data_IF_664235893802
#
_entry.id   IF_664235893802
#
_cell.length_a   1.000
_cell.length_b   1.000
_cell.length_c   1.000
_cell.angle_alpha   90.00
_cell.angle_beta   90.00
_cell.angle_gamma   90.00
#
_symmetry.space_group_name_H-M   'P 1'
#
loop_
_entity.id
_entity.type
_entity.pdbx_description
1 polymer ?
#
# COMPACT_ATOMS: atom_id res chain seq x y z
N UNK A 1 -26.06 2.50 2.07
CA UNK A 1 -24.74 2.90 3.32
C UNK A 1 -25.33 1.82 4.40
N UNK A 2 -24.26 1.71 5.45
CA UNK A 2 -24.51 0.57 6.37
C UNK A 2 -23.84 1.73 7.89
N UNK A 3 -24.46 1.11 9.40
CA UNK A 3 -24.07 1.38 10.40
C UNK A 3 -24.45 3.05 10.77
N UNK A 4 -25.06 3.84 9.96
CA UNK A 4 -25.77 5.59 10.16
C UNK A 4 -25.54 5.85 11.08
N UNK A 5 -25.98 4.62 12.42
CA UNK A 5 -25.93 5.70 13.81
C UNK A 5 -24.69 5.67 14.06
N UNK A 6 -24.65 7.13 14.94
CA UNK A 6 -22.64 7.33 15.20
C UNK A 6 -22.55 6.43 16.41
N UNK A 7 -21.43 5.72 16.64
CA UNK A 7 -21.14 5.24 17.71
C UNK A 7 -19.52 4.89 18.40
N UNK A 8 -19.32 5.31 18.82
CA UNK A 8 -17.69 5.91 19.56
C UNK A 8 -17.27 4.30 19.75
N UNK A 9 -18.28 3.43 20.15
CA UNK A 9 -17.83 2.30 20.84
C UNK A 9 -17.16 1.32 19.36
N UNK A 10 -17.64 1.55 18.23
CA UNK A 10 -17.26 0.82 16.87
C UNK A 10 -17.76 -0.85 17.14
N UNK A 11 -19.08 -1.11 17.46
CA UNK A 11 -19.67 -2.30 17.48
C UNK A 11 -19.62 -3.67 16.62
N UNK A 12 -19.38 -2.63 15.34
CA UNK A 12 -19.63 -3.53 14.00
C UNK A 12 -18.42 -4.59 13.68
N UNK A 13 -17.66 -3.80 13.67
CA UNK A 13 -15.72 -3.70 13.48
C UNK A 13 -14.71 -2.84 13.76
N UNK A 14 -13.79 -3.23 13.34
CA UNK A 14 -12.64 -2.26 13.68
C UNK A 14 -12.68 -1.28 12.88
N UNK A 15 -12.26 0.25 12.99
CA UNK A 15 -12.53 1.24 11.74
C UNK A 15 -11.75 1.96 11.27
N UNK A 16 -10.78 0.64 10.29
CA UNK A 16 -9.67 0.29 9.55
C UNK A 16 -10.19 -0.25 8.43
N UNK A 17 -9.62 0.22 6.90
CA UNK A 17 -10.10 -0.12 5.66
C UNK A 17 -8.80 -0.84 5.63
N UNK A 18 -7.62 -1.52 6.46
CA UNK A 18 -7.18 -3.05 6.24
C UNK A 18 -7.80 -4.21 7.29
N UNK A 19 -8.67 -3.77 7.59
CA UNK A 19 -9.32 -4.73 9.12
C UNK A 19 -9.93 -5.82 7.99
N UNK A 20 -9.58 -6.97 8.39
CA UNK A 20 -10.55 -8.46 7.38
C UNK A 20 -12.28 -8.34 6.89
N UNK A 21 -12.59 -7.76 8.33
CA UNK A 21 -14.26 -8.09 8.79
C UNK A 21 -14.60 -6.71 8.65
N UNK A 22 -14.03 -5.96 8.35
CA UNK A 22 -14.14 -4.27 7.56
C UNK A 22 -14.50 -4.37 6.35
N UNK A 23 -13.69 -4.86 5.70
CA UNK A 23 -13.70 -5.08 4.32
C UNK A 23 -14.38 -6.39 3.64
N UNK A 24 -15.01 -7.69 4.70
CA UNK A 24 -16.04 -8.29 4.00
C UNK A 24 -17.11 -7.41 4.29
N UNK A 25 -17.12 -6.73 5.18
CA UNK A 25 -18.94 -5.92 5.78
C UNK A 25 -19.31 -5.26 4.72
N UNK A 26 -18.23 -4.37 3.84
CA UNK A 26 -18.66 -4.00 2.82
C UNK A 26 -18.71 -4.16 1.28
N UNK A 27 -18.02 -5.52 1.34
CA UNK A 27 -18.02 -6.58 0.22
C UNK A 27 -19.34 -7.14 0.40
N UNK A 28 -19.85 -7.81 1.65
CA UNK A 28 -20.48 -8.63 1.41
C UNK A 28 -22.14 -7.32 1.14
N UNK A 29 -21.83 -6.06 1.48
CA UNK A 29 -23.04 -4.73 0.94
C UNK A 29 -22.79 -4.91 -0.62
N UNK A 30 -21.83 -4.55 -0.92
CA UNK A 30 -21.80 -4.09 -2.37
C UNK A 30 -22.52 -5.26 -3.20
N UNK A 31 -21.92 -6.30 -3.13
CA UNK A 31 -22.89 -7.93 -3.71
C UNK A 31 -24.26 -7.72 -3.42
N UNK A 32 -25.08 -7.45 -2.04
CA UNK A 32 -26.17 -7.77 -1.77
C UNK A 32 -27.29 -6.74 -2.31
N UNK A 33 -26.70 -5.52 -2.52
CA UNK A 33 -27.45 -4.50 -3.31
C UNK A 33 -27.58 -3.85 -4.68
N UNK A 34 -26.40 -4.30 -5.30
CA UNK A 34 -25.88 -4.78 -6.95
C UNK A 34 -25.52 -3.08 -6.69
N UNK A 35 -24.60 -2.89 -5.70
CA UNK A 35 -23.33 -1.33 -6.59
C UNK A 35 -22.72 -1.47 -7.08
N UNK A 36 -22.51 -0.74 -8.22
CA UNK A 36 -20.95 -0.22 -8.71
C UNK A 36 -19.67 -0.71 -8.15
N UNK A 37 -19.50 -0.08 -7.24
CA UNK A 37 -18.64 -0.25 -5.90
C UNK A 37 -19.14 0.28 -4.69
N UNK A 38 -17.88 0.27 -3.60
CA UNK A 38 -18.48 0.31 -2.18
C UNK A 38 -17.28 0.81 -1.66
N UNK A 39 -17.62 1.80 -0.92
CA UNK A 39 -16.31 2.77 -0.12
C UNK A 39 -16.21 2.40 1.29
N UNK A 40 -15.25 2.14 2.33
CA UNK A 40 -14.85 2.27 3.46
C UNK A 40 -14.16 3.21 3.97
N UNK A 41 -14.42 4.13 4.84
CA UNK A 41 -13.22 5.14 5.75
C UNK A 41 -12.74 4.27 6.72
N UNK A 42 -11.98 5.10 7.39
CA UNK A 42 -11.47 5.07 9.08
C UNK A 42 -12.15 6.12 9.85
N UNK A 43 -11.90 6.07 10.87
CA UNK A 43 -12.44 7.14 11.89
C UNK A 43 -12.72 8.65 11.39
N UNK A 44 -11.53 8.95 10.68
CA UNK A 44 -11.57 10.42 10.65
C UNK A 44 -11.28 10.69 9.38
N UNK A 45 -11.31 9.71 8.24
CA UNK A 45 -11.42 9.76 7.12
C UNK A 45 -10.36 10.17 6.23
N UNK A 46 -8.88 9.83 7.20
CA UNK A 46 -7.66 10.12 6.02
C UNK A 46 -7.16 9.14 5.30
N UNK A 47 -7.88 7.67 5.82
CA UNK A 47 -7.57 6.15 5.03
C UNK A 47 -9.01 6.44 4.07
N UNK A 48 -9.20 5.53 2.92
CA UNK A 48 -9.76 4.87 2.06
C UNK A 48 -9.36 3.73 1.93
N UNK A 49 -10.82 2.70 1.51
CA UNK A 49 -10.47 1.17 0.39
C UNK A 49 -11.63 0.86 -0.03
N UNK A 50 -11.67 0.66 -1.19
CA UNK A 50 -12.67 0.42 -2.46
C UNK A 50 -13.24 -1.30 -2.69
N UNK A 51 -14.21 -1.50 -2.86
CA UNK A 51 -15.10 -2.91 -3.35
C UNK A 51 -15.46 -3.02 -5.48
N UNK A 52 -14.92 -3.24 -5.21
CA UNK A 52 -15.84 -3.00 -6.93
C UNK A 52 -17.22 -3.71 -6.85
N UNK A 53 -17.89 -3.83 -7.84
CA UNK A 53 -19.29 -4.06 -7.69
C UNK A 53 -19.31 -5.68 -7.98
N UNK A 54 -18.12 -6.65 -8.05
CA UNK A 54 -17.92 -7.92 -8.23
C UNK A 54 -17.51 -7.92 -6.88
N UNK A 55 -16.96 -7.68 -5.92
CA UNK A 55 -16.42 -8.03 -5.03
C UNK A 55 -15.17 -7.71 -4.87
N UNK A 56 -14.46 -7.26 -5.80
CA UNK A 56 -12.83 -7.98 -5.55
C UNK A 56 -12.19 -6.15 -4.76
N UNK A 57 -11.09 -6.69 -4.06
CA UNK A 57 -11.05 -5.75 -2.90
C UNK A 57 -10.31 -4.72 -3.63
N UNK A 58 -9.85 -3.28 -3.36
CA UNK A 58 -9.11 -2.67 -3.70
C UNK A 58 -9.04 -1.99 -2.78
N UNK A 59 -7.35 -2.44 -1.95
CA UNK A 59 -6.97 -1.92 -0.87
C UNK A 59 -5.20 -2.23 -0.82
N UNK A 60 -4.49 -1.85 -0.24
CA UNK A 60 -2.96 -2.21 0.07
C UNK A 60 -2.73 -1.96 -1.89
N UNK A 61 -1.85 -2.68 -2.09
CA UNK A 61 -0.90 -2.65 -3.90
C UNK A 61 -2.09 -2.37 -4.94
N UNK A 62 -3.51 -3.17 -4.02
CA UNK A 62 -4.17 -2.59 -5.72
C UNK A 62 -4.69 -1.23 -5.55
N UNK A 63 -5.01 -0.63 -4.56
CA UNK A 63 -5.22 0.67 -4.24
C UNK A 63 -4.19 1.24 -5.13
N UNK A 64 -3.01 1.12 -4.28
CA UNK A 64 -2.07 1.89 -4.75
C UNK A 64 -1.46 2.20 -6.69
N UNK A 65 -1.94 0.77 -6.80
CA UNK A 65 -1.92 0.40 -7.98
C UNK A 65 -3.06 1.27 -9.29
N UNK A 66 -4.44 1.44 -8.73
CA UNK A 66 -5.65 2.03 -8.97
C UNK A 66 -5.52 3.71 -8.80
N UNK A 67 -4.80 4.01 -8.32
CA UNK A 67 -4.14 5.75 -7.86
C UNK A 67 -3.25 5.81 -8.72
N UNK A 68 -2.52 5.19 -8.85
CA UNK A 68 -0.92 4.88 -10.11
C UNK A 68 -1.44 5.19 -11.66
N UNK A 69 -2.53 4.46 -11.64
CA UNK A 69 -3.01 4.76 -13.51
C UNK A 69 -3.66 5.87 -13.35
N UNK A 70 -4.04 6.47 -12.64
CA UNK A 70 -5.16 7.98 -12.28
C UNK A 70 -3.82 9.06 -12.63
N UNK A 71 -2.81 9.09 -11.51
CA UNK A 71 -2.04 9.86 -11.65
C UNK A 71 -0.91 9.74 -12.65
N UNK A 72 -0.77 9.00 -13.10
CA UNK A 72 0.39 8.57 -14.60
C UNK A 72 -0.56 9.06 -15.53
N UNK A 73 -1.86 8.83 -16.06
CA UNK A 73 -2.51 9.10 -17.09
C UNK A 73 -2.82 10.50 -17.15
N UNK A 74 -2.77 11.18 -15.86
CA UNK A 74 -2.82 12.74 -15.81
C UNK A 74 -1.23 13.77 -15.88
N UNK A 75 -0.40 13.14 -15.30
CA UNK A 75 0.76 13.13 -15.17
C UNK A 75 1.76 12.37 -15.80
N UNK A 76 2.26 12.05 -17.22
CA UNK A 76 2.89 10.72 -17.42
C UNK A 76 4.14 11.08 -17.16
N UNK A 77 5.03 10.37 -16.83
CA UNK A 77 6.57 10.30 -16.12
C UNK A 77 6.58 10.53 -14.95
N UNK A 78 5.24 10.81 -13.85
CA UNK A 78 5.11 11.55 -12.86
C UNK A 78 5.81 10.04 -11.70
N UNK A 79 6.80 10.53 -10.12
CA UNK A 79 6.55 9.52 -9.60
C UNK A 79 5.48 9.17 -8.72
N UNK A 80 5.67 8.33 -7.91
CA UNK A 80 4.64 8.22 -6.90
C UNK A 80 5.42 7.49 -5.90
N UNK A 81 5.54 7.86 -4.67
CA UNK A 81 5.92 7.89 -3.29
C UNK A 81 5.34 6.83 -2.56
N UNK A 82 5.97 5.74 -2.13
CA UNK A 82 5.20 4.91 -1.26
C UNK A 82 5.71 4.13 -0.02
N UNK A 83 5.06 3.61 0.80
CA UNK A 83 5.88 3.09 1.55
C UNK A 83 5.98 1.52 1.48
N UNK A 84 7.55 1.21 2.40
CA UNK A 84 8.64 0.52 1.90
C UNK A 84 7.83 -1.31 1.83
N UNK A 85 7.02 -1.37 2.07
CA UNK A 85 6.36 -2.84 2.24
C UNK A 85 5.14 -3.33 1.11
N UNK A 86 5.63 -2.36 0.02
CA UNK A 86 5.04 -2.74 -1.39
C UNK A 86 6.25 -4.06 -2.01
N UNK A 87 4.75 -4.45 -3.16
CA UNK A 87 5.09 -5.72 -3.43
C UNK A 87 6.62 -5.37 -4.65
N UNK A 88 7.11 -5.80 -5.41
CA UNK A 88 7.82 -5.65 -6.50
C UNK A 88 7.00 -5.34 -7.83
N UNK A 89 6.06 -6.52 -8.04
CA UNK A 89 5.16 -6.21 -9.12
C UNK A 89 4.22 -4.98 -9.36
N UNK A 90 4.34 -4.12 -8.09
CA UNK A 90 3.94 -2.90 -7.98
C UNK A 90 4.21 -1.51 -8.74
N UNK A 91 5.97 -1.91 -8.56
CA UNK A 91 7.36 -1.53 -8.86
C UNK A 91 7.31 -1.92 -10.74
N UNK A 92 7.10 -3.15 -10.98
CA UNK A 92 7.25 -3.60 -12.34
C UNK A 92 5.79 -2.70 -13.22
N UNK A 93 4.85 -2.63 -12.86
CA UNK A 93 3.04 -2.21 -12.65
C UNK A 93 3.45 -0.43 -13.08
N UNK A 94 3.79 0.00 -12.17
CA UNK A 94 3.98 1.77 -12.60
C UNK A 94 5.16 1.96 -13.45
N UNK A 95 5.69 0.68 -13.73
CA UNK A 95 7.23 1.27 -14.73
C UNK A 95 6.52 1.25 -16.06
N UNK A 96 5.76 0.12 -16.18
CA UNK A 96 5.74 0.16 -17.62
C UNK A 96 3.87 0.91 -17.97
N UNK A 97 3.46 1.45 -17.17
CA UNK A 97 2.67 2.12 -17.01
C UNK A 97 3.77 3.75 -17.36
N UNK A 98 4.82 4.10 -17.27
CA UNK A 98 5.20 5.13 -17.69
C UNK A 98 5.52 6.23 -16.19
N UNK A 99 5.26 5.66 -15.79
CA UNK A 99 6.03 6.27 -13.79
C UNK A 99 6.92 6.16 -13.50
N UNK A 100 7.07 6.58 -12.28
CA UNK A 100 8.40 6.04 -11.49
C UNK A 100 7.66 5.58 -9.95
N UNK A 101 8.18 4.31 -9.82
CA UNK A 101 7.41 4.55 -7.96
C UNK A 101 8.85 4.53 -7.28
N UNK A 102 8.74 5.10 -5.98
CA UNK A 102 10.21 5.81 -5.21
C UNK A 102 9.49 5.00 -3.44
N UNK A 103 10.25 4.31 -3.05
CA UNK A 103 9.99 3.55 -1.92
C UNK A 103 10.42 4.53 -0.77
N UNK A 104 9.61 4.48 0.43
CA UNK A 104 10.65 5.23 1.21
C UNK A 104 9.95 4.32 2.63
N UNK A 105 10.35 5.15 3.84
CA UNK A 105 10.30 5.05 5.04
C UNK A 105 8.54 5.25 5.41
N UNK A 106 7.95 4.21 6.01
CA UNK A 106 6.84 3.88 6.49
C UNK A 106 6.53 5.04 7.45
N UNK A 107 5.72 5.33 7.27
CA UNK A 107 4.39 6.38 7.89
C UNK A 107 4.07 7.16 7.41
N UNK A 108 2.32 7.72 7.23
CA UNK A 108 2.28 8.56 5.93
C UNK A 108 2.57 10.12 6.07
N UNK A 109 3.09 10.50 7.21
CA UNK A 109 4.09 11.90 7.47
C UNK A 109 5.60 11.56 6.37
N UNK A 110 6.17 10.64 6.60
CA UNK A 110 7.22 10.49 6.27
C UNK A 110 7.18 10.15 4.32
N UNK A 111 6.02 9.38 3.73
CA UNK A 111 6.02 9.35 2.26
C UNK A 111 5.99 10.57 1.50
N UNK A 112 4.79 11.44 2.73
CA UNK A 112 4.48 12.71 1.92
C UNK A 112 5.21 13.92 2.28
N UNK A 113 6.08 13.85 3.09
CA UNK A 113 7.23 14.76 3.07
C UNK A 113 8.07 14.20 2.02
N UNK A 114 8.77 13.17 1.66
CA UNK A 114 9.24 12.90 0.71
C UNK A 114 8.60 13.20 -0.96
N UNK A 115 7.63 13.09 -0.43
CA UNK A 115 7.18 13.77 -2.12
C UNK A 115 6.94 15.34 -2.08
N UNK A 116 7.02 15.81 -1.06
CA UNK A 116 7.39 17.80 -1.26
C UNK A 116 8.47 17.93 -1.85
N UNK A 117 9.47 17.26 -0.71
CA UNK A 117 10.74 17.35 -1.21
C UNK A 117 11.25 17.06 -2.39
N UNK A 118 10.70 15.50 -3.40
CA UNK A 118 11.17 15.40 -4.63
C UNK A 118 10.30 16.67 -5.50
N UNK A 119 9.69 17.05 -5.48
CA UNK A 119 8.82 18.58 -6.21
C UNK A 119 10.19 19.68 -5.46
N UNK A 120 10.30 20.26 -4.71
CA UNK A 120 11.19 20.78 -4.51
C UNK A 120 12.63 20.35 -4.90
N UNK A 121 12.67 19.49 -5.19
CA UNK A 121 14.24 19.28 -5.94
C UNK A 121 13.96 19.09 -7.47
N UNK A 122 12.82 19.36 -8.44
CA UNK A 122 12.77 19.07 -9.48
C UNK A 122 12.31 18.20 -9.69
N UNK A 123 12.02 17.00 -8.99
CA UNK A 123 11.40 15.79 -9.72
C UNK A 123 9.56 15.55 -9.49
N UNK A 124 8.95 15.23 -10.54
CA UNK A 124 7.37 15.63 -10.36
C UNK A 124 6.75 14.67 -9.61
N UNK A 125 6.60 14.68 -8.21
CA UNK A 125 5.62 13.60 -7.82
C UNK A 125 4.42 14.05 -7.29
N UNK A 126 3.28 13.83 -8.30
CA UNK A 126 1.79 13.78 -7.81
C UNK A 126 1.06 13.22 -6.84
N UNK A 127 1.88 11.61 -6.58
CA UNK A 127 0.92 10.94 -5.51
C UNK A 127 2.07 10.36 -4.43
N UNK A 128 1.53 10.57 -3.03
CA UNK A 128 2.33 10.08 -2.10
C UNK A 128 1.14 9.02 -1.14
N UNK A 129 1.36 7.41 -1.26
CA UNK A 129 0.45 6.87 -0.56
C UNK A 129 0.87 5.79 0.05
N UNK A 130 0.61 5.59 0.92
CA UNK A 130 0.69 3.93 1.64
C UNK A 130 -0.33 2.79 1.30
N UNK A 131 0.13 1.01 2.05
CA UNK A 131 -0.49 0.19 1.52
C UNK A 131 -1.64 -0.06 2.81
N UNK A 132 -1.45 1.31 3.72
CA UNK A 132 -2.57 1.20 4.69
C UNK A 132 -3.86 2.21 4.27
N UNK A 133 -3.76 2.72 3.44
CA UNK A 133 -4.80 3.60 2.44
C UNK A 133 -4.53 5.40 2.95
N UNK A 134 -3.67 5.63 3.48
CA UNK A 134 -3.21 6.91 3.56
C UNK A 134 -2.90 7.69 2.10
N UNK A 135 -3.02 8.93 1.51
CA UNK A 135 -2.91 9.04 0.84
C UNK A 135 -2.85 10.83 0.70
N UNK A 136 -2.19 10.97 -0.06
CA UNK A 136 -1.67 12.91 -0.36
C UNK A 136 -1.31 12.71 -1.96
N UNK A 137 -2.57 13.86 -2.69
CA UNK A 137 -2.33 14.19 -3.94
C UNK A 137 -1.64 15.50 -4.07
N UNK A 138 -0.77 16.03 -4.86
CA UNK A 138 -0.04 16.95 -5.14
C UNK A 138 -1.07 18.14 -5.47
N UNK A 139 -2.16 17.91 -6.41
CA UNK A 139 -3.44 18.79 -6.69
C UNK A 139 -4.23 18.91 -5.53
N UNK A 140 -4.08 18.43 -4.27
CA UNK A 140 -5.03 18.38 -3.12
C UNK A 140 -3.99 18.78 -2.10
N UNK A 141 -2.99 19.60 -2.88
CA UNK A 141 -2.12 20.20 -1.41
C UNK A 141 -0.92 18.80 -0.83
N UNK A 142 -0.63 17.99 -1.14
CA UNK A 142 -0.46 16.55 -0.07
C UNK A 142 -0.95 16.71 1.07
N UNK A 143 -2.69 16.86 1.31
CA UNK A 143 -3.51 16.97 2.26
C UNK A 143 -3.35 15.29 2.28
N UNK A 144 -3.39 14.77 3.47
CA UNK A 144 -3.74 13.14 3.42
C UNK A 144 -5.42 13.29 3.46
N UNK A 145 -6.12 12.67 2.72
CA UNK A 145 -7.42 12.58 2.44
C UNK A 145 -8.02 11.84 1.62
N UNK A 146 -8.60 11.13 2.40
CA UNK A 146 -9.39 9.69 2.05
C UNK A 146 -10.58 10.07 1.07
N UNK A 147 -11.58 11.50 1.49
CA UNK A 147 -12.31 11.17 0.71
C UNK A 147 -11.93 11.76 -0.70
N UNK A 148 -10.66 12.67 -0.82
CA UNK A 148 -10.20 12.65 -2.02
C UNK A 148 -9.92 11.78 -3.14
N UNK A 149 -9.19 10.72 -2.50
CA UNK A 149 -8.92 9.28 -2.98
C UNK A 149 -10.47 8.89 -3.88
N UNK A 150 -11.13 8.57 -2.81
CA UNK A 150 -12.65 8.09 -3.86
C UNK A 150 -13.65 9.02 -4.28
N UNK A 151 -13.34 10.21 -4.55
CA UNK A 151 -13.31 11.73 -5.20
C UNK A 151 -12.71 11.47 -6.84
N UNK A 152 -11.33 11.08 -6.75
CA UNK A 152 -10.42 10.39 -8.28
C UNK A 152 -10.88 9.18 -8.62
N UNK A 153 -11.59 8.45 -7.68
CA UNK A 153 -11.86 6.97 -8.04
C UNK A 153 -12.91 7.12 -8.98
N UNK A 154 -14.29 7.70 -7.84
CA UNK A 154 -15.63 8.46 -8.64
C UNK A 154 -15.52 8.77 -9.70
N UNK A 155 -14.61 9.85 -9.96
CA UNK A 155 -14.55 11.15 -11.20
C UNK A 155 -14.01 9.54 -12.95
N UNK A 156 -13.40 8.64 -12.29
CA UNK A 156 -12.93 7.50 -13.50
C UNK A 156 -14.14 6.59 -13.84
N UNK A 157 -14.91 6.40 -12.85
CA UNK A 157 -15.59 5.00 -12.99
C UNK A 157 -16.66 5.46 -14.09
N UNK A 158 -17.64 6.47 -14.58
CA UNK A 158 -18.09 6.22 -15.51
C UNK A 158 -17.73 6.36 -16.82
N UNK A 159 -16.51 6.67 -17.44
CA UNK A 159 -15.22 6.58 -18.29
C UNK A 159 -15.14 4.87 -18.71
N UNK A 160 -15.10 4.67 -17.14
CA UNK A 160 -14.83 2.89 -17.32
C UNK A 160 -16.00 2.21 -17.94
N UNK A 161 -17.11 2.75 -17.18
CA UNK A 161 -18.80 2.21 -17.68
C UNK A 161 -19.06 1.92 -19.09
N UNK A 162 -18.78 3.55 -19.44
CA UNK A 162 -18.75 3.76 -20.82
C UNK A 162 -18.50 2.90 -21.88
N UNK A 163 -16.87 1.95 -21.53
CA UNK A 163 -16.17 1.62 -21.86
C UNK A 163 -16.59 -0.55 -21.89
N UNK A 164 -17.62 -0.42 -20.93
CA UNK A 164 -17.93 -1.93 -20.67
C UNK A 164 -16.76 -1.88 -19.80
N UNK A 165 -15.77 -1.44 -18.79
CA UNK A 165 -14.99 -1.66 -18.00
C UNK A 165 -15.10 -1.22 -16.50
N UNK A 166 -14.31 -2.26 -15.90
CA UNK A 166 -14.20 -2.39 -14.20
C UNK A 166 -13.37 -1.42 -13.48
N UNK A 167 -13.38 -1.10 -12.56
CA UNK A 167 -11.90 -0.70 -11.86
C UNK A 167 -10.96 -1.45 -11.58
N UNK A 168 -11.09 -2.98 -11.38
CA UNK A 168 -10.74 -4.04 -11.83
C UNK A 168 -9.32 -4.28 -12.78
N UNK A 169 -10.08 -3.99 -13.63
CA UNK A 169 -9.58 -3.79 -15.39
C UNK A 169 -8.46 -2.99 -15.46
N UNK A 170 -8.49 -2.15 -14.76
CA UNK A 170 -7.36 -0.81 -14.33
C UNK A 170 -6.04 -1.89 -14.36
N UNK A 171 -6.18 -3.28 -12.96
CA UNK A 171 -5.11 -3.55 -12.46
C UNK A 171 -4.54 -4.81 -13.24
N UNK A 172 -5.47 -5.35 -14.14
CA UNK A 172 -5.66 -7.30 -14.19
C UNK A 172 -4.42 -7.27 -15.04
N UNK A 173 -3.22 -6.32 -15.12
CA UNK A 173 -1.87 -7.01 -15.53
C UNK A 173 -0.75 -6.70 -14.21
N UNK A 174 -1.63 -6.35 -12.90
CA UNK A 174 -0.75 -6.53 -12.07
C UNK A 174 -0.66 -7.80 -11.35
N UNK A 175 0.43 -7.97 -11.24
CA UNK A 175 0.65 -9.81 -11.10
C UNK A 175 0.43 -9.84 -9.20
N UNK A 176 -0.20 -10.90 -8.49
CA UNK A 176 -0.29 -11.14 -7.19
C UNK A 176 0.61 -11.94 -7.00
N UNK A 177 1.27 -11.70 -5.37
CA UNK A 177 2.13 -13.02 -5.04
C UNK A 177 1.31 -13.54 -5.02
N UNK A 178 1.89 -15.28 -5.05
CA UNK A 178 1.91 -16.14 -4.41
C UNK A 178 1.39 -16.49 -2.79
N UNK A 179 2.39 -15.93 -2.69
CA UNK A 179 2.24 -15.80 -0.71
C UNK A 179 3.20 -14.66 -0.01
N UNK A 180 2.16 -14.35 1.02
CA UNK A 180 2.33 -13.21 1.40
C UNK A 180 2.78 -13.65 3.18
N UNK A 181 3.59 -13.47 3.97
CA UNK A 181 4.00 -13.84 5.46
C UNK A 181 4.40 -12.01 5.84
N UNK A 182 3.68 -12.38 7.53
CA UNK A 182 3.92 -11.17 8.02
C UNK A 182 4.56 -11.94 9.50
N UNK A 183 5.51 -11.65 10.16
CA UNK A 183 6.27 -12.27 10.99
C UNK A 183 6.66 -11.18 12.39
N UNK A 184 5.73 -11.13 13.45
CA UNK A 184 5.98 -9.83 14.25
C UNK A 184 7.02 -10.42 15.51
N UNK A 185 8.03 -9.56 15.68
CA UNK A 185 9.15 -10.38 17.23
C UNK A 185 9.00 -8.75 17.83
N UNK A 186 8.52 -9.44 19.21
CA UNK A 186 8.50 -8.44 20.03
C UNK A 186 9.98 -8.73 21.19
N UNK A 187 10.25 -7.32 20.93
CA UNK A 187 12.22 -7.10 21.81
C UNK A 187 10.90 -6.46 23.27
N UNK A 188 11.96 -7.35 24.19
CA UNK A 188 11.78 -7.56 25.57
C UNK A 188 12.62 -6.36 26.00
N UNK A 189 13.69 -5.89 25.79
CA UNK A 189 14.50 -4.98 25.85
C UNK A 189 14.08 -3.42 26.34
N UNK A 190 14.32 -2.35 27.08
CA UNK A 190 14.31 -1.39 27.58
C UNK A 190 14.64 0.06 26.63
N UNK A 191 15.77 -0.78 26.13
CA UNK A 191 16.22 0.19 24.67
C UNK A 191 16.53 -0.53 23.42
N UNK A 192 15.03 -0.67 23.48
CA UNK A 192 14.44 -1.89 21.85
C UNK A 192 14.30 -0.66 20.63
N UNK A 193 15.07 0.58 20.54
CA UNK A 193 15.36 0.73 19.15
C UNK A 193 16.82 0.58 18.70
N UNK A 194 17.93 0.40 19.94
CA UNK A 194 19.55 0.34 20.08
C UNK A 194 18.71 -1.05 19.06
N UNK A 195 18.77 -1.89 19.99
CA UNK A 195 18.53 -3.41 20.09
C UNK A 195 18.50 -3.68 18.72
N UNK A 196 17.17 -3.31 18.33
CA UNK A 196 16.43 -3.49 17.04
C UNK A 196 16.92 -3.12 15.66
N UNK A 197 17.66 -2.04 15.88
CA UNK A 197 18.63 -1.49 14.57
C UNK A 197 20.17 -2.10 14.68
N UNK A 198 20.58 -2.47 16.01
CA UNK A 198 21.71 -3.40 15.46
C UNK A 198 21.21 -4.80 14.86
N UNK A 199 20.77 -5.27 15.28
CA UNK A 199 19.60 -6.90 14.57
C UNK A 199 19.53 -6.41 12.88
N UNK A 200 18.69 -5.37 12.85
CA UNK A 200 18.85 -4.99 11.00
C UNK A 200 19.88 -5.01 10.75
N UNK A 201 21.14 -4.27 11.06
CA UNK A 201 22.61 -3.99 11.26
C UNK A 201 23.11 -5.18 10.42
N UNK A 202 23.08 -6.32 11.48
CA UNK A 202 23.78 -7.63 11.32
C UNK A 202 23.14 -8.96 10.56
N UNK A 203 21.51 -8.48 10.33
CA UNK A 203 20.71 -9.31 9.76
C UNK A 203 21.34 -10.32 8.10
N UNK A 204 21.73 -9.18 7.37
CA UNK A 204 22.79 -9.09 6.24
C UNK A 204 23.28 -10.16 6.47
N UNK A 205 24.80 -10.68 7.34
CA UNK A 205 25.63 -11.56 7.74
C UNK A 205 25.39 -12.86 7.50
N UNK A 206 23.46 -12.90 8.15
CA UNK A 206 23.04 -14.36 8.39
C UNK A 206 21.97 -14.86 7.23
N UNK A 207 21.98 -14.02 6.11
CA UNK A 207 21.41 -14.54 4.76
C UNK A 207 22.27 -15.79 3.83
N UNK A 208 21.67 -16.25 2.49
CA UNK A 208 22.09 -17.00 2.02
C UNK A 208 23.09 -16.17 1.71
N UNK A 209 23.89 -16.11 0.60
CA UNK A 209 25.19 -15.85 -0.36
C UNK A 209 24.47 -15.56 -1.32
N UNK A 210 23.56 -15.94 -2.24
CA UNK A 210 23.24 -15.66 -3.44
C UNK A 210 22.01 -14.85 -3.58
N UNK A 211 21.56 -14.20 -1.99
CA UNK A 211 20.15 -13.29 -1.56
C UNK A 211 21.35 -11.76 -1.75
N UNK A 212 20.34 -10.88 -2.42
CA UNK A 212 21.01 -9.49 -2.73
C UNK A 212 20.46 -8.65 -1.52
N UNK A 213 20.96 -7.54 -1.16
CA UNK A 213 20.48 -6.68 -0.37
C UNK A 213 20.03 -5.87 -1.06
N UNK A 214 18.87 -5.07 -1.32
CA UNK A 214 18.19 -4.14 -2.47
C UNK A 214 19.21 -3.07 -1.62
N UNK A 215 19.67 -2.13 -2.90
CA UNK A 215 20.52 -0.65 -2.63
C UNK A 215 19.23 0.65 -2.73
N UNK A 216 17.96 0.28 -3.40
CA UNK A 216 17.63 1.37 -3.39
C UNK A 216 16.22 1.17 -1.68
N UNK A 217 16.60 0.41 -1.20
CA UNK A 217 15.90 0.52 0.05
C UNK A 217 16.41 1.44 1.18
N UNK A 218 15.31 2.37 1.96
CA UNK A 218 15.81 3.08 2.81
C UNK A 218 15.44 3.24 3.83
N UNK A 219 14.20 1.91 4.51
CA UNK A 219 13.70 1.07 5.57
C UNK A 219 13.92 0.02 6.28
N UNK A 220 14.87 -0.03 7.19
CA UNK A 220 15.36 -1.39 7.41
C UNK A 220 16.54 -2.13 6.92
N UNK A 221 16.38 -3.76 6.53
CA UNK A 221 16.84 -3.92 5.49
C UNK A 221 16.05 -5.03 4.11
N UNK A 222 16.05 -4.76 3.11
CA UNK A 222 14.94 -5.34 1.91
C UNK A 222 16.05 -6.36 1.44
N UNK A 223 15.67 -7.53 1.60
CA UNK A 223 16.19 -8.42 0.67
C UNK A 223 16.18 -9.16 -0.26
N UNK A 224 16.15 -9.36 -1.93
CA UNK A 224 15.57 -9.66 -2.76
C UNK A 224 16.48 -11.37 -2.58
N UNK A 225 15.69 -12.59 -3.49
CA UNK A 225 15.99 -14.00 -3.17
C UNK A 225 15.58 -14.20 -4.90
N UNK A 226 16.13 -15.24 -5.41
CA UNK A 226 15.75 -15.83 -6.34
C UNK A 226 16.07 -17.73 -6.20
N UNK A 227 15.80 -18.23 -7.17
CA UNK A 227 16.18 -20.09 -7.26
C UNK A 227 15.47 -20.76 -5.97
N UNK A 228 16.05 -22.08 -5.73
CA UNK A 228 15.60 -23.39 -4.68
C UNK A 228 14.52 -22.37 -3.86
N UNK A 229 15.05 -21.24 -3.54
CA UNK A 229 13.46 -20.53 -2.28
C UNK A 229 12.63 -19.81 -2.70
N UNK A 230 12.85 -19.71 -4.27
CA UNK A 230 11.57 -18.80 -4.56
C UNK A 230 12.32 -17.37 -5.47
N UNK A 231 11.41 -16.88 -6.06
CA UNK A 231 11.44 -15.85 -6.57
C UNK A 231 10.74 -14.65 -5.77
N UNK A 232 11.43 -13.91 -4.86
CA UNK A 232 10.83 -12.71 -4.23
C UNK A 232 11.75 -11.83 -3.17
N UNK A 233 10.74 -11.31 -2.35
CA UNK A 233 11.96 -10.56 -1.04
C UNK A 233 11.27 -10.90 0.27
N UNK A 234 12.26 -10.53 1.21
CA UNK A 234 12.25 -9.74 2.63
C UNK A 234 12.22 -8.73 2.79
N UNK A 235 11.41 -8.39 4.02
CA UNK A 235 11.92 -7.04 4.34
C UNK A 235 12.06 -6.98 5.76
N UNK A 236 12.90 -7.03 6.70
CA UNK A 236 12.91 -6.54 8.09
C UNK A 236 13.00 -5.14 8.50
N UNK A 237 11.99 -4.63 9.38
CA UNK A 237 12.01 -3.41 9.89
C UNK A 237 11.70 -3.40 11.08
N UNK A 238 12.17 -2.21 11.91
CA UNK A 238 11.26 -1.64 13.01
C UNK A 238 9.88 -1.26 12.99
N UNK A 239 8.95 -1.48 13.84
CA UNK A 239 7.41 -0.81 14.42
C UNK A 239 8.13 0.33 14.81
N UNK A 240 7.01 1.13 13.37
CA UNK A 240 6.97 2.58 14.27
C UNK A 240 6.63 3.24 15.48
N UNK A 241 5.54 2.19 15.76
CA UNK A 241 4.93 2.51 17.28
C UNK A 241 5.25 1.38 18.64
N UNK A 242 5.62 0.57 18.35
CA UNK A 242 5.81 -0.76 19.10
C UNK A 242 6.80 -1.23 18.98
N UNK A 243 7.71 -2.03 20.27
CA UNK A 243 8.96 -2.72 20.61
C UNK A 243 9.06 -4.21 19.78
N UNK A 244 8.78 -3.61 18.12
CA UNK A 244 8.70 -4.77 17.64
C UNK A 244 9.39 -4.85 16.10
N UNK A 245 10.07 -5.65 15.58
CA UNK A 245 10.86 -6.49 14.73
C UNK A 245 9.63 -6.86 13.84
N UNK A 246 9.38 -6.18 12.58
CA UNK A 246 8.06 -6.36 11.69
C UNK A 246 9.04 -7.63 10.56
N UNK A 247 9.26 -8.54 10.24
CA UNK A 247 9.54 -9.21 8.96
C UNK A 247 8.18 -9.59 8.25
N UNK A 248 8.61 -8.83 7.12
CA UNK A 248 7.11 -9.26 5.43
C UNK A 248 8.16 -10.04 5.13
N UNK A 249 7.70 -10.97 4.41
CA UNK A 249 8.07 -12.14 3.04
C UNK A 249 7.02 -12.20 1.94
N UNK A 250 7.79 -11.94 0.53
CA UNK A 250 6.74 -12.36 -0.87
C UNK A 250 7.56 -13.17 -1.31
N UNK A 251 6.89 -13.75 -1.69
CA UNK A 251 6.82 -15.33 -2.32
C UNK A 251 6.32 -15.59 -4.02
N UNK A 252 6.84 -15.60 -5.26
CA UNK A 252 6.06 -15.67 -6.17
C UNK A 252 5.74 -17.85 -6.53
N UNK A 253 6.55 -18.44 -5.59
CA UNK A 253 6.69 -19.73 -5.81
C UNK A 253 5.52 -20.40 -4.54
N UNK A 254 5.02 -21.02 -4.89
CA UNK A 254 4.51 -21.98 -3.65
C UNK A 254 5.43 -22.91 -3.56
N UNK A 255 6.10 -22.87 -1.95
CA UNK A 255 6.50 -23.61 -1.66
C UNK A 255 6.35 -24.83 -0.89
#
# INVERSE_FOLDING_TARGET
>A
SQFLDPDGTFPNHIPNPDNKEAMESIKNQVLAVGADYGVIFDTDVDRAAVVTGDGELLNRNNLIAVLSVIAISEHPGTTIVTNSPTTEHLKRFITELGGHQYRYISGYRNVINKAIELNKAGTDCQLAIETSGHAAFKENYFLDDGAYVVAKILMLLPRLLERGETLDYLIKQLVQPKEVVEVRFKIETEDFKTYGNEVIKEFPQWIPQDWVVNPENEEGVRIDFKGEYGDGWLLLRMSLHEPLLVLQIENDLVG
#
